data_IF_812233137373
#
_entry.id   IF_812233137373
#
_cell.length_a   1.000
_cell.length_b   1.000
_cell.length_c   1.000
_cell.angle_alpha   90.00
_cell.angle_beta   90.00
_cell.angle_gamma   90.00
#
_symmetry.space_group_name_H-M   'P 1'
#
loop_
_entity.id
_entity.type
_entity.pdbx_description
1 polymer ?
#
# COMPACT_ATOMS: atom_id res chain seq x y z
N UNK A 1 -2.81 32.46 -58.14
CA UNK A 1 -2.33 31.85 -57.35
C UNK A 1 -2.30 30.92 -56.18
N UNK A 2 -3.11 30.21 -56.70
CA UNK A 2 -3.90 29.69 -55.14
C UNK A 2 -2.93 29.37 -53.90
N UNK A 3 -2.87 29.65 -52.54
CA UNK A 3 -3.13 29.13 -51.43
C UNK A 3 -3.92 27.88 -50.97
N UNK A 4 -3.33 26.79 -51.44
CA UNK A 4 -4.08 25.43 -51.03
C UNK A 4 -3.40 24.91 -49.46
N UNK A 5 -4.70 25.63 -48.90
CA UNK A 5 -5.15 25.06 -47.47
C UNK A 5 -4.51 23.55 -47.26
N UNK A 6 -3.29 23.50 -46.62
CA UNK A 6 -2.94 22.31 -45.81
C UNK A 6 -3.90 21.53 -45.30
N UNK A 7 -4.81 20.62 -45.06
CA UNK A 7 -6.14 20.12 -44.20
C UNK A 7 -5.04 19.26 -43.65
N UNK A 8 -5.05 19.15 -42.03
CA UNK A 8 -4.18 18.30 -41.35
C UNK A 8 -5.18 17.58 -40.85
N UNK A 9 -5.63 16.32 -41.87
CA UNK A 9 -6.22 14.78 -41.27
C UNK A 9 -5.57 13.98 -41.57
N UNK A 10 -4.97 13.92 -40.19
CA UNK A 10 -5.14 12.69 -39.15
C UNK A 10 -4.47 12.84 -37.77
N UNK A 11 -5.20 12.49 -37.05
CA UNK A 11 -4.86 12.42 -35.16
C UNK A 11 -3.47 10.99 -35.47
N UNK A 12 -2.56 11.41 -35.20
CA UNK A 12 -1.10 10.42 -35.33
C UNK A 12 -1.24 10.10 -34.14
N UNK A 13 -1.52 8.75 -33.60
CA UNK A 13 -1.89 8.39 -32.24
C UNK A 13 -0.21 7.74 -31.57
N UNK A 14 0.54 7.63 -30.90
CA UNK A 14 1.43 7.39 -30.73
C UNK A 14 1.70 6.54 -29.15
N UNK A 15 2.21 5.10 -29.25
CA UNK A 15 1.90 4.27 -28.14
C UNK A 15 3.28 4.80 -27.86
N UNK A 16 3.36 4.59 -26.25
CA UNK A 16 4.69 4.65 -25.20
C UNK A 16 4.64 3.71 -24.23
N UNK A 17 5.61 3.35 -23.64
CA UNK A 17 5.40 2.61 -22.56
C UNK A 17 5.93 3.16 -21.28
N UNK A 18 4.89 3.28 -20.32
CA UNK A 18 5.45 3.67 -18.84
C UNK A 18 5.88 2.48 -17.97
N UNK A 19 7.34 2.61 -17.92
CA UNK A 19 7.90 1.08 -17.03
C UNK A 19 8.80 0.26 -17.95
N UNK A 20 9.07 -0.94 -16.88
CA UNK A 20 9.09 -0.73 -15.34
C UNK A 20 9.84 -0.12 -14.86
N UNK A 21 10.64 0.20 -15.65
CA UNK A 21 12.28 1.18 -14.82
C UNK A 21 11.89 2.52 -15.20
N UNK A 22 10.58 3.12 -14.11
CA UNK A 22 10.30 4.46 -14.17
C UNK A 22 10.02 4.38 -12.74
N UNK A 23 10.41 5.64 -12.04
CA UNK A 23 10.16 5.96 -11.20
C UNK A 23 8.34 6.16 -10.28
N UNK A 24 7.50 6.64 -11.36
CA UNK A 24 6.06 6.55 -10.64
C UNK A 24 5.63 5.20 -11.23
N UNK A 25 6.44 4.01 -11.76
CA UNK A 25 5.93 2.67 -12.25
C UNK A 25 5.94 1.87 -11.57
N UNK A 26 7.09 1.83 -10.66
CA UNK A 26 7.82 0.69 -9.73
C UNK A 26 7.97 -0.20 -10.66
N UNK A 27 7.66 -1.65 -10.03
CA UNK A 27 7.68 -2.82 -10.73
C UNK A 27 6.37 -3.18 -11.64
N UNK A 28 6.03 -2.29 -12.72
CA UNK A 28 4.67 -2.20 -13.27
C UNK A 28 4.90 -1.46 -14.62
N UNK A 29 4.07 -1.93 -16.02
CA UNK A 29 4.42 -1.34 -16.82
C UNK A 29 2.55 -1.32 -17.54
N UNK A 30 2.71 -0.34 -18.02
CA UNK A 30 1.48 0.43 -18.57
C UNK A 30 1.65 0.57 -19.90
N UNK A 31 1.02 0.29 -20.88
CA UNK A 31 1.38 1.45 -22.60
C UNK A 31 0.12 2.37 -22.49
N UNK A 32 0.58 3.26 -23.04
CA UNK A 32 -0.11 4.32 -23.02
C UNK A 32 -0.85 4.36 -24.61
N UNK A 33 -1.64 4.65 -25.40
CA UNK A 33 -2.49 5.28 -26.24
C UNK A 33 -2.33 6.77 -26.26
N UNK A 34 -1.33 7.31 -26.95
CA UNK A 34 -1.40 9.44 -26.57
C UNK A 34 -1.87 9.94 -28.01
N UNK A 35 -2.76 10.69 -27.86
CA UNK A 35 -3.04 12.17 -29.62
C UNK A 35 -2.64 13.04 -28.26
N UNK A 36 -1.55 13.41 -28.64
CA UNK A 36 -0.67 14.95 -27.91
C UNK A 36 -0.47 14.46 -26.64
N UNK A 37 -1.41 15.22 -26.06
CA UNK A 37 -1.50 14.75 -24.39
C UNK A 37 -2.31 13.86 -23.77
N UNK A 38 -3.46 13.63 -24.53
CA UNK A 38 -4.34 12.79 -24.67
C UNK A 38 -4.31 11.77 -24.26
N UNK A 39 -4.39 10.47 -23.36
CA UNK A 39 -4.23 9.58 -23.00
C UNK A 39 -5.72 8.82 -23.79
N UNK A 40 -5.33 8.06 -24.59
CA UNK A 40 -7.11 7.36 -25.03
C UNK A 40 -7.02 5.77 -24.97
N UNK A 41 -6.21 5.29 -24.54
CA UNK A 41 -6.31 3.65 -23.87
C UNK A 41 -4.62 3.59 -22.76
N UNK A 42 -5.14 2.87 -22.25
CA UNK A 42 -3.76 2.25 -21.15
C UNK A 42 -4.18 0.80 -21.03
N UNK A 43 -3.36 0.16 -20.92
CA UNK A 43 -3.28 -1.07 -21.42
C UNK A 43 -1.88 -1.64 -20.24
N UNK A 44 -2.54 -2.08 -19.25
CA UNK A 44 -1.97 -2.85 -18.01
C UNK A 44 -1.02 -3.82 -18.28
N UNK A 45 0.25 -4.12 -17.82
CA UNK A 45 1.17 -5.32 -18.34
C UNK A 45 1.73 -5.55 -16.88
N UNK A 46 1.37 -6.37 -15.97
CA UNK A 46 1.54 -7.02 -15.12
C UNK A 46 2.57 -7.85 -14.81
N UNK A 47 2.95 -8.20 -14.09
CA UNK A 47 3.41 -9.65 -13.75
C UNK A 47 5.40 -9.64 -13.18
N UNK A 48 5.95 -8.14 -13.40
CA UNK A 48 7.11 -7.88 -13.27
C UNK A 48 7.70 -8.58 -11.95
N UNK A 49 6.62 -8.69 -10.82
CA UNK A 49 6.89 -9.04 -9.13
C UNK A 49 6.01 -10.25 -9.17
N UNK A 50 5.72 -11.11 -10.42
CA UNK A 50 5.01 -12.51 -9.94
C UNK A 50 6.27 -13.10 -9.54
N UNK A 51 5.92 -14.00 -8.00
CA UNK A 51 7.00 -14.81 -7.87
C UNK A 51 6.35 -15.97 -7.44
N UNK A 52 5.11 -16.28 -8.20
CA UNK A 52 4.54 -17.23 -7.50
C UNK A 52 4.31 -18.13 -6.33
N UNK A 53 3.88 -17.28 -5.74
CA UNK A 53 3.63 -17.10 -4.12
C UNK A 53 2.31 -18.16 -3.67
N UNK A 54 1.45 -18.13 -4.18
CA UNK A 54 0.25 -19.42 -3.82
C UNK A 54 1.28 -20.89 -4.41
N UNK A 55 1.40 -21.40 -5.64
CA UNK A 55 2.50 -22.32 -5.72
C UNK A 55 3.52 -22.80 -4.60
N UNK A 56 4.26 -21.62 -4.11
CA UNK A 56 5.29 -22.10 -2.88
C UNK A 56 4.52 -22.40 -2.11
N UNK A 57 3.50 -21.86 -1.43
CA UNK A 57 2.77 -22.37 -0.02
C UNK A 57 1.94 -23.90 -0.38
N UNK A 58 1.46 -24.72 -1.54
CA UNK A 58 1.28 -25.62 -2.23
C UNK A 58 2.43 -26.74 -1.47
N UNK A 59 3.67 -26.26 -1.46
CA UNK A 59 4.65 -27.22 -0.34
C UNK A 59 4.70 -26.96 0.63
N UNK A 60 4.20 -26.38 1.49
CA UNK A 60 4.70 -26.02 2.77
C UNK A 60 3.64 -25.85 3.76
N UNK A 61 3.56 -26.21 4.93
CA UNK A 61 3.14 -26.19 5.94
C UNK A 61 1.81 -25.13 6.34
N UNK A 62 0.97 -25.03 6.85
CA UNK A 62 0.47 -23.31 7.05
C UNK A 62 1.57 -22.74 7.67
N UNK A 63 1.99 -23.29 9.02
CA UNK A 63 3.06 -22.40 9.57
C UNK A 63 4.30 -21.89 8.56
N UNK A 64 4.26 -22.39 8.07
CA UNK A 64 5.44 -22.24 6.77
C UNK A 64 5.26 -21.26 6.27
N UNK A 65 3.84 -21.29 5.36
CA UNK A 65 3.40 -20.70 4.45
C UNK A 65 2.95 -19.13 5.26
N UNK A 66 2.76 -19.36 6.46
CA UNK A 66 2.33 -17.54 6.94
C UNK A 66 3.78 -16.48 6.94
N UNK A 67 4.99 -17.47 6.91
CA UNK A 67 6.34 -16.58 6.68
C UNK A 67 6.17 -15.76 5.23
N UNK A 68 5.12 -16.53 4.22
CA UNK A 68 5.26 -16.20 2.69
C UNK A 68 4.38 -15.11 2.39
N UNK A 69 3.23 -14.66 4.11
CA UNK A 69 2.31 -13.96 3.60
C UNK A 69 2.60 -12.90 3.77
N UNK A 70 3.80 -12.38 4.41
CA UNK A 70 4.63 -10.83 4.75
C UNK A 70 4.58 -10.60 3.55
N UNK A 71 4.91 -11.31 2.48
CA UNK A 71 5.82 -10.85 1.23
C UNK A 71 4.78 -10.42 -0.37
N UNK A 72 3.62 -10.74 0.08
CA UNK A 72 2.33 -10.65 -0.95
C UNK A 72 2.32 -9.24 -0.63
N UNK A 73 2.00 -8.36 0.47
CA UNK A 73 2.16 -7.26 0.34
C UNK A 73 3.06 -6.25 1.59
N UNK A 74 4.23 -6.02 1.11
CA UNK A 74 5.13 -5.35 1.62
C UNK A 74 4.65 -3.81 2.74
N UNK A 75 3.36 -3.66 2.39
CA UNK A 75 3.17 -2.53 3.29
C UNK A 75 2.11 -3.17 4.14
N UNK A 76 1.22 -4.01 4.18
CA UNK A 76 0.43 -4.59 4.82
C UNK A 76 0.66 -6.13 5.49
N UNK A 77 2.13 -6.51 5.93
CA UNK A 77 2.15 -8.00 6.31
C UNK A 77 1.73 -8.06 7.27
N UNK A 78 1.03 -7.75 8.22
CA UNK A 78 0.29 -7.97 9.24
C UNK A 78 -1.01 -8.39 9.16
N UNK A 79 -1.86 -7.25 8.03
CA UNK A 79 -2.78 -7.73 7.77
C UNK A 79 -3.45 -9.36 6.56
N UNK A 80 -2.03 -9.37 5.76
CA UNK A 80 -2.06 -9.85 5.47
C UNK A 80 -1.51 -11.74 6.28
N UNK A 81 -0.99 -11.49 7.30
CA UNK A 81 -0.46 -13.10 8.19
C UNK A 81 -1.99 -12.97 8.73
N UNK A 82 -3.13 -11.80 9.05
CA UNK A 82 -3.88 -11.76 9.87
C UNK A 82 -5.15 -12.62 8.85
N UNK A 83 -5.62 -12.55 8.13
CA UNK A 83 -6.12 -12.80 6.79
C UNK A 83 -5.76 -14.76 6.80
N UNK A 84 -4.93 -14.67 6.38
CA UNK A 84 -4.66 -15.90 6.13
C UNK A 84 -4.35 -16.92 7.64
N UNK A 85 -4.01 -16.69 8.78
CA UNK A 85 -4.72 -17.03 9.85
C UNK A 85 -6.16 -17.27 10.15
N UNK A 86 -6.94 -16.39 9.71
CA UNK A 86 -7.93 -16.51 10.17
C UNK A 86 -9.21 -17.62 8.73
N UNK A 87 -8.31 -17.94 7.42
CA UNK A 87 -8.96 -18.48 6.86
C UNK A 87 -8.58 -19.94 7.50
N UNK A 88 -7.53 -20.12 7.78
CA UNK A 88 -6.99 -21.47 8.23
C UNK A 88 -7.70 -21.55 9.19
N UNK A 89 -7.76 -21.02 10.42
CA UNK A 89 -8.93 -21.13 12.02
C UNK A 89 -9.97 -21.43 11.99
N UNK A 90 -10.52 -20.65 10.68
CA UNK A 90 -11.78 -21.18 9.84
C UNK A 90 -12.18 -22.69 9.35
N UNK A 91 -11.41 -22.98 8.71
CA UNK A 91 -11.61 -24.16 8.02
C UNK A 91 -11.04 -25.18 9.02
N UNK A 92 -10.14 -24.91 9.97
CA UNK A 92 -10.31 -26.21 11.22
C UNK A 92 -10.82 -26.07 12.73
N UNK A 93 -11.88 -25.01 12.78
CA UNK A 93 -12.18 -24.72 13.61
C UNK A 93 -11.70 -24.41 14.81
N UNK A 94 -10.59 -23.84 14.81
CA UNK A 94 -9.82 -23.23 15.73
C UNK A 94 -10.28 -21.88 16.33
N UNK A 95 -10.61 -22.12 18.05
CA UNK A 95 -10.94 -21.01 18.78
C UNK A 95 -9.59 -20.35 19.25
N UNK A 96 -9.31 -18.87 19.00
CA UNK A 96 -7.95 -18.12 19.40
C UNK A 96 -7.86 -17.59 20.63
N UNK A 97 -6.78 -17.45 21.33
CA UNK A 97 -6.90 -16.93 22.73
C UNK A 97 -7.38 -15.40 22.47
N UNK A 98 -8.62 -15.34 23.57
CA UNK A 98 -8.78 -13.45 23.54
C UNK A 98 -7.72 -12.55 23.43
N UNK A 99 -7.13 -12.53 24.56
CA UNK A 99 -5.63 -11.92 23.95
C UNK A 99 -4.88 -11.88 22.67
N UNK A 100 -4.86 -12.68 21.85
CA UNK A 100 -4.11 -13.26 20.72
C UNK A 100 -5.51 -12.24 19.79
N UNK A 101 -6.32 -12.64 20.28
CA UNK A 101 -7.27 -11.52 19.30
C UNK A 101 -7.03 -10.45 19.40
N UNK A 102 -6.82 -9.50 20.52
CA UNK A 102 -6.46 -7.81 20.91
C UNK A 102 -5.20 -7.67 20.48
N UNK A 103 -4.55 -8.60 20.52
CA UNK A 103 -3.05 -7.86 19.87
C UNK A 103 -3.11 -7.77 18.21
N UNK A 104 -3.94 -9.05 17.69
CA UNK A 104 -3.96 -9.13 16.38
C UNK A 104 -4.80 -8.26 15.69
N UNK A 105 -5.33 -7.35 16.32
CA UNK A 105 -6.20 -6.19 15.59
C UNK A 105 -5.04 -5.09 16.05
N UNK A 106 -4.70 -4.69 17.26
CA UNK A 106 -3.81 -3.78 17.86
C UNK A 106 -3.07 -3.95 16.84
N UNK A 107 -1.92 -4.77 16.40
CA UNK A 107 -1.21 -4.86 15.48
C UNK A 107 -1.28 -4.52 13.95
N UNK A 108 -2.87 -4.93 13.43
CA UNK A 108 -3.51 -4.96 12.20
C UNK A 108 -3.46 -3.16 12.07
N UNK A 109 -4.18 -2.44 13.41
CA UNK A 109 -4.22 -1.52 13.16
C UNK A 109 -3.13 -0.15 12.90
N UNK A 110 -1.99 -0.68 13.38
CA UNK A 110 -0.60 0.14 13.37
C UNK A 110 0.03 -0.10 12.31
N UNK A 111 -0.15 -1.40 11.62
CA UNK A 111 -0.32 -1.67 10.43
C UNK A 111 -1.09 -1.02 8.91
N UNK A 112 -2.19 -0.73 9.21
CA UNK A 112 -3.02 -0.10 8.18
C UNK A 112 -2.48 1.50 8.16
N UNK A 113 -1.98 2.12 9.79
CA UNK A 113 -1.78 3.16 9.64
C UNK A 113 -0.58 3.77 9.15
N UNK A 114 0.75 2.75 9.07
CA UNK A 114 1.98 2.80 8.37
C UNK A 114 1.79 2.98 7.11
N UNK A 115 0.78 2.42 6.71
CA UNK A 115 0.39 2.24 4.85
C UNK A 115 -0.26 2.81 4.51
N UNK A 116 -1.21 4.01 5.41
CA UNK A 116 -1.87 5.02 4.95
C UNK A 116 -0.74 6.31 4.76
N UNK A 117 0.31 6.32 5.73
CA UNK A 117 1.53 7.07 6.17
C UNK A 117 2.85 6.97 4.96
N UNK A 118 3.08 5.71 4.30
CA UNK A 118 3.54 5.51 3.07
C UNK A 118 2.64 5.87 2.24
N UNK A 119 1.34 5.76 1.78
CA UNK A 119 0.62 6.35 0.55
C UNK A 119 0.91 7.23 0.53
N UNK A 120 0.73 8.44 1.67
CA UNK A 120 0.69 9.72 1.98
C UNK A 120 2.18 10.29 1.01
N UNK A 121 3.18 9.90 1.60
CA UNK A 121 4.02 10.35 1.63
C UNK A 121 5.00 9.99 0.01
N UNK A 122 4.06 8.79 -0.64
CA UNK A 122 4.28 8.32 -1.92
C UNK A 122 3.72 9.40 -2.73
N UNK A 123 2.73 9.57 -2.35
CA UNK A 123 1.18 10.64 -3.13
C UNK A 123 2.07 12.55 -3.15
N UNK A 124 2.54 12.61 -1.81
CA UNK A 124 3.69 13.99 -1.92
C UNK A 124 4.66 13.88 -2.82
N UNK A 125 5.85 13.28 -2.61
CA UNK A 125 6.46 13.07 -3.67
C UNK A 125 6.20 12.55 -5.45
N UNK A 126 4.77 11.88 -5.91
CA UNK A 126 4.42 11.96 -6.75
C UNK A 126 4.69 13.23 -7.38
N UNK A 127 3.67 14.10 -6.29
CA UNK A 127 3.38 15.24 -7.18
C UNK A 127 4.33 16.51 -6.86
N UNK A 128 5.57 16.18 -6.39
CA UNK A 128 6.70 17.40 -6.20
C UNK A 128 6.91 17.70 -5.02
N UNK A 129 6.34 16.79 -3.90
CA UNK A 129 6.31 17.54 -2.36
C UNK A 129 7.40 16.60 -1.69
N UNK A 130 8.53 16.70 -1.92
CA UNK A 130 9.86 15.73 -1.14
C UNK A 130 9.80 15.91 0.55
N UNK A 131 9.28 17.21 0.92
CA UNK A 131 8.99 16.98 2.28
C UNK A 131 8.05 16.26 3.20
N UNK A 132 7.06 16.71 2.40
CA UNK A 132 5.60 15.47 2.96
C UNK A 132 6.33 14.18 2.92
N UNK A 133 6.87 13.23 1.68
CA UNK A 133 7.36 12.20 1.83
C UNK A 133 8.22 12.20 2.95
N UNK A 134 9.12 12.73 3.29
CA UNK A 134 10.16 12.52 4.46
C UNK A 134 9.85 12.44 6.12
N UNK A 135 8.51 13.86 6.29
CA UNK A 135 7.98 13.70 7.22
C UNK A 135 7.01 12.55 7.50
N UNK A 136 6.09 11.59 6.38
CA UNK A 136 5.47 10.60 6.74
C UNK A 136 6.92 9.90 6.48
N UNK A 137 7.58 8.93 6.25
CA UNK A 137 8.73 8.10 6.17
C UNK A 137 8.78 8.35 8.41
N UNK A 138 9.52 9.80 8.68
CA UNK A 138 9.54 9.82 10.28
C UNK A 138 8.81 8.58 11.12
N UNK A 139 7.42 9.38 10.81
CA UNK A 139 6.35 8.72 11.57
C UNK A 139 6.24 7.54 11.51
N UNK A 140 6.47 6.96 10.41
CA UNK A 140 6.12 5.63 9.92
C UNK A 140 7.37 4.45 10.62
N UNK A 141 8.79 5.16 10.72
CA UNK A 141 9.33 4.67 11.07
C UNK A 141 9.77 4.29 12.88
N UNK A 142 8.50 5.22 13.22
CA UNK A 142 7.99 5.17 14.82
C UNK A 142 7.39 3.40 14.83
N UNK A 143 6.58 3.42 14.38
CA UNK A 143 5.65 2.41 13.99
C UNK A 143 6.53 1.01 13.65
N UNK A 144 7.25 1.29 12.79
CA UNK A 144 8.28 -0.01 12.74
C UNK A 144 9.35 -0.17 13.72
N UNK A 145 9.84 0.27 14.54
CA UNK A 145 10.61 0.57 15.81
C UNK A 145 9.52 -0.48 16.70
N UNK A 146 8.60 -0.20 16.95
CA UNK A 146 7.18 -1.27 17.38
C UNK A 146 6.90 -2.42 16.66
N UNK A 147 6.64 -2.53 15.67
CA UNK A 147 6.94 -3.87 14.74
C UNK A 147 8.65 -4.59 14.99
N UNK A 148 9.45 -3.95 14.94
CA UNK A 148 11.24 -4.36 15.79
C UNK A 148 10.67 -5.37 16.99
N UNK A 149 10.52 -4.37 17.66
CA UNK A 149 9.93 -4.53 19.55
C UNK A 149 9.18 -5.78 19.46
N UNK A 150 7.99 -6.15 18.45
CA UNK A 150 7.05 -6.86 18.96
C UNK A 150 7.16 -8.31 18.18
N UNK A 151 7.93 -8.06 17.32
CA UNK A 151 8.65 -9.51 16.29
C UNK A 151 9.54 -9.42 15.55
N UNK A 152 10.45 -8.96 16.07
CA UNK A 152 11.80 -8.73 16.05
C UNK A 152 12.28 -8.25 14.37
N UNK A 153 11.34 -8.35 13.77
CA UNK A 153 11.09 -8.03 12.14
C UNK A 153 10.37 -6.60 12.23
N UNK A 154 11.48 -5.57 11.41
CA UNK A 154 10.53 -4.21 11.09
C UNK A 154 9.23 -4.21 9.95
N UNK A 155 9.96 -5.03 8.51
CA UNK A 155 8.84 -4.69 7.21
C UNK A 155 7.99 -6.18 7.36
N UNK A 156 9.49 -6.92 7.83
CA UNK A 156 8.54 -8.79 7.85
C UNK A 156 8.72 -9.13 9.00
N UNK A 157 7.26 -9.42 9.77
CA UNK A 157 7.08 -9.75 10.98
C UNK A 157 7.18 -11.26 10.94
N UNK A 158 8.15 -12.21 10.19
CA UNK A 158 8.11 -13.40 10.38
C UNK A 158 6.96 -14.71 10.77
N UNK A 159 6.12 -13.64 10.11
CA UNK A 159 4.43 -14.97 10.35
C UNK A 159 4.07 -14.67 11.87
N UNK A 160 4.34 -13.49 12.39
CA UNK A 160 3.98 -13.13 13.65
C UNK A 160 2.47 -13.50 14.10
N UNK A 161 1.50 -12.75 12.98
CA UNK A 161 0.29 -13.53 13.39
C UNK A 161 0.10 -14.82 12.48
N UNK A 162 -0.04 -16.01 13.26
CA UNK A 162 0.17 -17.19 12.48
C UNK A 162 -1.01 -17.82 12.55
N UNK A 163 -1.90 -19.07 12.29
CA UNK A 163 -3.12 -20.06 12.37
C UNK A 163 -2.82 -20.49 14.07
N UNK A 164 -3.78 -20.13 14.58
CA UNK A 164 -3.73 -21.10 16.28
C UNK A 164 -3.17 -19.34 16.80
N UNK A 165 -3.26 -18.51 16.85
CA UNK A 165 -2.82 -17.00 17.43
C UNK A 165 -1.81 -15.95 16.86
N UNK A 166 -1.20 -15.75 18.21
CA UNK A 166 0.54 -15.14 17.87
C UNK A 166 1.46 -15.82 18.37
N UNK A 167 2.22 -15.26 17.55
CA UNK A 167 3.73 -16.18 17.70
C UNK A 167 4.15 -16.00 19.40
N UNK A 168 4.60 -14.74 20.00
CA UNK A 168 4.82 -14.40 20.98
C UNK A 168 3.69 -13.43 21.63
N UNK A 169 3.96 -13.38 23.02
CA UNK A 169 3.24 -12.07 24.07
C UNK A 169 4.00 -11.08 23.54
N UNK A 170 3.39 -9.24 23.87
CA UNK A 170 4.02 -8.71 23.81
C UNK A 170 4.67 -8.19 24.61
N UNK A 171 6.18 -7.36 24.46
CA UNK A 171 7.10 -7.30 25.53
C UNK A 171 6.45 -6.49 26.33
N UNK A 172 6.91 -6.15 27.57
CA UNK A 172 6.64 -5.53 28.77
C UNK A 172 7.13 -3.57 28.48
N UNK A 173 5.73 -3.29 28.66
CA UNK A 173 6.06 -1.85 28.70
C UNK A 173 5.83 -1.31 26.91
N UNK A 174 5.24 -2.24 25.83
CA UNK A 174 4.70 -1.98 24.71
C UNK A 174 3.78 -1.03 24.12
N UNK A 175 2.26 -1.54 25.17
CA UNK A 175 1.86 -0.69 25.17
C UNK A 175 1.66 1.22 25.80
N UNK A 176 2.15 0.97 26.35
CA UNK A 176 2.91 2.93 26.86
C UNK A 176 3.43 3.27 25.62
N UNK A 177 4.32 2.43 24.98
CA UNK A 177 5.16 2.83 23.85
C UNK A 177 4.33 3.14 22.46
N UNK A 178 3.58 2.18 22.25
CA UNK A 178 2.65 2.23 21.55
C UNK A 178 1.68 3.50 21.38
N UNK A 179 0.94 3.96 22.80
CA UNK A 179 0.21 4.98 22.67
C UNK A 179 0.88 6.40 22.69
N UNK A 180 2.20 6.60 23.30
CA UNK A 180 3.12 7.73 23.00
C UNK A 180 3.33 7.56 21.68
N UNK A 181 4.06 6.67 21.05
CA UNK A 181 3.54 6.86 19.48
C UNK A 181 2.34 7.54 18.74
N UNK A 182 1.11 6.84 18.65
CA UNK A 182 0.02 7.55 18.54
C UNK A 182 -0.21 8.81 18.97
N UNK A 183 -0.11 8.93 19.62
CA UNK A 183 -0.47 10.43 20.48
C UNK A 183 0.46 11.42 19.89
N UNK A 184 1.76 11.07 19.33
CA UNK A 184 3.41 11.67 18.87
C UNK A 184 2.41 11.79 16.83
N UNK A 185 1.81 10.75 16.82
CA UNK A 185 1.95 11.08 15.03
C UNK A 185 0.29 11.63 14.81
N UNK A 186 -0.55 11.57 16.10
CA UNK A 186 -1.59 12.55 16.10
C UNK A 186 -1.68 13.96 16.38
N UNK A 187 -0.92 14.20 17.32
CA UNK A 187 -0.43 15.97 17.33
C UNK A 187 0.11 16.87 16.22
N UNK A 188 0.57 15.69 15.10
CA UNK A 188 1.34 16.03 14.06
C UNK A 188 0.39 15.80 12.94
N UNK A 189 -0.74 15.36 12.85
CA UNK A 189 -1.84 14.93 11.68
C UNK A 189 -2.69 16.72 11.22
N UNK A 190 -2.24 17.44 11.75
CA UNK A 190 -2.75 18.89 11.24
C UNK A 190 -1.41 19.12 10.22
N UNK A 191 -0.58 19.53 10.87
CA UNK A 191 0.69 19.54 9.92
C UNK A 191 0.65 19.20 8.78
N UNK A 192 0.47 17.59 8.35
CA UNK A 192 0.59 17.28 7.48
C UNK A 192 -0.80 17.45 6.44
N UNK A 193 -1.82 17.73 7.07
CA UNK A 193 -3.26 17.90 6.65
C UNK A 193 -2.65 19.26 5.34
N UNK A 194 -2.15 20.65 6.49
CA UNK A 194 -1.88 21.89 5.89
C UNK A 194 -0.60 21.69 4.75
N UNK A 195 0.36 20.84 5.03
CA UNK A 195 1.44 20.67 4.33
C UNK A 195 0.73 20.46 2.73
N UNK A 196 -0.08 19.23 2.30
CA UNK A 196 -0.16 18.59 1.53
C UNK A 196 -2.10 18.70 0.81
N UNK A 197 -3.33 18.23 2.15
CA UNK A 197 -4.79 18.24 1.42
C UNK A 197 -5.12 19.62 1.32
N UNK A 198 -4.56 20.82 1.60
CA UNK A 198 -5.18 21.81 1.98
C UNK A 198 -4.08 22.68 0.51
N UNK A 199 -3.29 22.27 0.27
CA UNK A 199 -2.18 23.14 -0.54
C UNK A 199 -2.89 23.11 -1.97
N UNK A 200 -3.07 23.99 -1.96
CA UNK A 200 -3.16 24.65 -3.23
C UNK A 200 -3.09 23.90 -4.58
N UNK A 201 -2.00 23.57 -4.79
CA UNK A 201 -1.16 22.66 -6.06
C UNK A 201 -1.94 21.31 -5.97
N UNK A 202 -2.43 20.24 -4.87
CA UNK A 202 -2.91 19.26 -4.44
C UNK A 202 -3.98 19.36 -4.77
N UNK A 203 -4.71 20.52 -4.86
CA UNK A 203 -6.62 20.36 -5.08
C UNK A 203 -6.37 20.48 -6.54
N UNK A 204 -5.60 21.41 -6.90
CA UNK A 204 -5.44 21.40 -8.42
C UNK A 204 -5.36 20.54 -9.46
N UNK A 205 -4.51 19.64 -8.93
CA UNK A 205 -3.99 18.79 -9.66
C UNK A 205 -4.72 17.21 -8.90
N UNK A 206 -5.75 17.52 -8.74
CA UNK A 206 -6.67 16.36 -8.30
C UNK A 206 -8.07 16.68 -8.39
N UNK A 207 -8.81 17.07 -8.16
CA UNK A 207 -10.16 17.82 -8.26
C UNK A 207 -10.43 17.72 -9.52
N UNK A 208 -11.48 16.56 -9.56
CA UNK A 208 -12.04 16.54 -10.72
C UNK A 208 -11.77 15.74 -12.02
N UNK A 209 -10.42 14.86 -11.33
CA UNK A 209 -9.61 13.69 -12.14
C UNK A 209 -10.45 12.29 -11.08
N UNK A 210 -10.40 11.58 -12.21
CA UNK A 210 -10.35 9.79 -11.95
C UNK A 210 -11.97 9.88 -11.18
N UNK A 211 -12.83 10.75 -11.98
CA UNK A 211 -14.61 10.44 -11.48
C UNK A 211 -14.60 8.77 -11.28
N UNK A 212 -15.41 8.29 -10.40
CA UNK A 212 -15.82 7.41 -10.84
C UNK A 212 -17.14 7.44 -9.87
N UNK A 213 -18.42 6.60 -10.50
CA UNK A 213 -19.30 6.64 -9.95
C UNK A 213 -19.96 5.59 -9.12
N UNK A 214 -20.81 5.74 -8.46
CA UNK A 214 -21.11 4.45 -7.68
C UNK A 214 -20.89 3.05 -8.12
N UNK A 215 -21.99 3.30 -9.25
CA UNK A 215 -22.01 1.95 -10.13
C UNK A 215 -20.91 1.29 -10.23
N UNK A 216 -20.09 2.55 -11.39
CA UNK A 216 -18.58 2.05 -11.83
C UNK A 216 -18.18 1.32 -10.80
N UNK A 217 -17.81 1.84 -9.39
CA UNK A 217 -17.08 1.12 -8.31
C UNK A 217 -17.64 -0.06 -7.83
N UNK A 218 -19.14 -0.48 -7.76
CA UNK A 218 -19.17 -1.35 -7.52
C UNK A 218 -19.09 -2.88 -8.93
N UNK A 219 -18.85 -2.22 -9.96
CA UNK A 219 -19.16 -3.17 -10.97
C UNK A 219 -17.47 -3.75 -11.07
N UNK A 220 -16.64 -2.55 -10.98
CA UNK A 220 -15.01 -2.80 -10.75
C UNK A 220 -14.98 -3.79 -9.42
N UNK A 221 -15.22 -3.90 -8.48
CA UNK A 221 -14.88 -4.79 -7.17
C UNK A 221 -14.27 -3.92 -6.37
#
# INVERSE_FOLDING_TARGET
MGRKTVAITRAETYVIPFGPAHPGSGNFRVWLTVDGERVIEARADPGFLHRGFEKLMEYRTLLQASVLTDRIAVFEPLNWNLVFALAAEKLQGIEVPERAKYIRVLLAELTRIQSHLLWFGVAGIAMGFDTVFKVALTYREEILRLFEEATGGRVYPAGYIRPGGVRWDLPEGFLERAEGVLRHIEYHLSDLNDLFFENPSFVARTKGLAVLSPEEGIWLG
#
